data_IF_082859746099
#
_entry.id   IF_082859746099
#
_cell.length_a   1.000
_cell.length_b   1.000
_cell.length_c   1.000
_cell.angle_alpha   90.00
_cell.angle_beta   90.00
_cell.angle_gamma   90.00
#
_symmetry.space_group_name_H-M   'P 1'
#
loop_
_entity.id
_entity.type
_entity.pdbx_description
1 polymer ?
#
# COMPACT_ATOMS: atom_id res chain seq x y z
N UNK A 1 29.55 5.31 -0.72
CA UNK A 1 28.89 4.53 0.54
C UNK A 1 27.94 6.24 0.90
N UNK A 2 28.25 6.88 1.58
CA UNK A 2 27.09 8.28 1.81
C UNK A 2 25.83 8.42 0.97
N UNK A 3 26.25 8.10 -0.11
CA UNK A 3 25.31 8.81 -1.56
C UNK A 3 24.18 7.32 -1.61
N UNK A 4 24.55 6.75 -1.70
CA UNK A 4 23.76 5.38 -1.06
C UNK A 4 22.64 5.38 -0.40
N UNK A 5 23.32 5.66 1.21
CA UNK A 5 22.78 5.60 2.56
C UNK A 5 21.62 6.47 2.21
N UNK A 6 22.40 7.95 1.63
CA UNK A 6 20.96 9.12 2.05
C UNK A 6 19.52 9.11 0.64
N UNK A 7 20.18 8.48 -0.43
CA UNK A 7 18.84 8.18 -1.05
C UNK A 7 18.13 6.81 -0.65
N UNK A 8 18.62 5.95 -0.27
CA UNK A 8 17.57 4.79 0.84
C UNK A 8 16.93 5.85 2.16
N UNK A 9 17.36 6.71 2.72
CA UNK A 9 16.66 7.23 3.94
C UNK A 9 16.02 8.36 3.38
N UNK A 10 15.92 9.06 2.14
CA UNK A 10 15.01 9.73 1.91
C UNK A 10 14.41 9.11 0.89
N UNK A 11 14.19 8.12 0.52
CA UNK A 11 13.27 7.27 -0.14
C UNK A 11 12.49 6.73 0.93
N UNK A 12 13.10 5.88 1.93
CA UNK A 12 12.60 5.61 3.34
C UNK A 12 11.48 6.54 3.99
N UNK A 13 11.84 7.67 4.12
CA UNK A 13 11.21 8.79 4.72
C UNK A 13 9.99 9.79 4.04
N UNK A 14 10.04 9.40 2.47
CA UNK A 14 9.22 9.88 1.10
C UNK A 14 7.89 8.22 1.43
N UNK A 15 8.13 7.78 1.59
CA UNK A 15 7.50 6.42 1.34
C UNK A 15 6.94 6.00 2.90
N UNK A 16 7.35 6.43 3.91
CA UNK A 16 6.38 6.44 5.17
C UNK A 16 5.88 7.46 5.25
N UNK A 17 6.03 8.52 4.94
CA UNK A 17 4.71 9.57 4.70
C UNK A 17 3.56 9.65 3.56
N UNK A 18 3.84 9.02 2.52
CA UNK A 18 3.20 9.10 0.90
C UNK A 18 2.13 7.87 1.32
N UNK A 19 2.80 6.50 2.05
CA UNK A 19 2.13 5.38 2.02
C UNK A 19 1.46 5.33 3.19
N UNK A 20 2.21 5.24 4.27
CA UNK A 20 2.25 5.20 5.51
C UNK A 20 0.59 6.36 6.05
N UNK A 21 1.70 7.28 5.98
CA UNK A 21 0.54 8.30 6.78
C UNK A 21 -0.15 8.69 5.75
N UNK A 22 0.21 9.17 4.56
CA UNK A 22 -0.71 9.92 3.76
C UNK A 22 -2.30 8.82 3.33
N UNK A 23 -1.88 7.80 2.89
CA UNK A 23 -2.58 6.78 2.41
C UNK A 23 -3.38 5.89 3.01
N UNK A 24 -2.78 5.38 4.00
CA UNK A 24 -2.79 4.11 4.96
C UNK A 24 -3.63 4.51 5.96
N UNK A 25 -3.36 5.57 7.16
CA UNK A 25 -3.94 6.13 7.95
C UNK A 25 -5.12 6.11 8.50
N UNK A 26 -5.61 6.08 6.90
CA UNK A 26 -6.99 6.51 6.69
C UNK A 26 -8.39 5.06 7.25
N UNK A 27 -7.97 4.17 7.33
CA UNK A 27 -8.61 2.66 7.96
C UNK A 27 -8.40 2.98 9.75
N UNK A 28 -7.10 3.55 10.17
CA UNK A 28 -7.07 3.90 11.24
C UNK A 28 -7.74 4.88 12.18
N UNK A 29 -7.73 5.65 11.25
CA UNK A 29 -8.77 7.10 11.56
C UNK A 29 -10.16 7.26 11.52
N UNK A 30 -11.01 6.46 10.54
CA UNK A 30 -12.08 6.00 10.22
C UNK A 30 -12.90 6.08 11.24
N UNK A 31 -12.93 5.39 12.50
CA UNK A 31 -13.95 5.89 13.50
C UNK A 31 -13.64 6.96 14.42
N UNK A 32 -13.10 7.81 14.08
CA UNK A 32 -12.82 8.86 15.29
C UNK A 32 -13.56 9.91 14.14
N UNK A 33 -13.02 9.91 12.64
CA UNK A 33 -13.86 10.43 11.68
C UNK A 33 -15.38 10.15 11.76
N UNK A 34 -15.57 9.09 11.73
CA UNK A 34 -17.34 8.85 11.69
C UNK A 34 -18.04 9.81 12.92
N UNK A 35 -17.44 9.88 14.16
CA UNK A 35 -17.87 10.47 15.57
C UNK A 35 -18.29 11.66 14.94
N UNK A 36 -17.03 12.34 14.46
CA UNK A 36 -17.38 13.90 14.34
C UNK A 36 -17.99 14.10 12.78
N UNK A 37 -18.31 13.34 11.80
CA UNK A 37 -18.49 13.56 10.38
C UNK A 37 -19.15 12.18 9.79
N UNK A 38 -20.37 11.91 10.06
CA UNK A 38 -21.58 10.54 10.35
C UNK A 38 -21.07 9.77 8.73
N UNK A 39 -20.43 8.79 8.68
CA UNK A 39 -20.41 7.76 7.57
C UNK A 39 -21.05 6.65 7.32
N UNK A 40 -21.90 6.35 6.64
CA UNK A 40 -22.39 5.13 6.41
C UNK A 40 -21.11 4.14 5.88
N UNK A 41 -21.28 2.62 6.23
CA UNK A 41 -19.86 1.82 5.43
C UNK A 41 -19.82 1.98 4.01
N UNK A 42 -20.86 2.09 3.45
CA UNK A 42 -20.56 2.50 1.68
C UNK A 42 -20.05 3.77 1.55
N UNK A 43 -20.33 4.88 2.49
CA UNK A 43 -19.44 6.21 1.93
C UNK A 43 -18.12 6.05 2.36
N UNK A 44 -18.05 5.45 3.47
CA UNK A 44 -16.36 4.80 4.38
C UNK A 44 -15.74 3.67 3.09
N UNK A 45 -16.63 3.15 2.51
CA UNK A 45 -15.82 2.39 1.46
C UNK A 45 -15.41 3.41 0.43
N UNK A 46 -16.21 4.14 -0.54
CA UNK A 46 -16.42 5.21 -1.46
C UNK A 46 -15.23 5.92 -1.13
N UNK A 47 -14.70 6.68 0.32
CA UNK A 47 -13.96 7.55 0.60
C UNK A 47 -12.54 6.92 0.71
N UNK A 48 -12.63 5.55 0.75
CA UNK A 48 -11.34 4.39 0.53
C UNK A 48 -10.90 4.28 -0.97
N UNK A 49 -12.05 4.26 -1.45
CA UNK A 49 -11.88 3.95 -3.07
C UNK A 49 -11.42 5.55 -3.62
N UNK A 50 -11.46 6.66 -3.46
CA UNK A 50 -11.15 7.60 -3.81
C UNK A 50 -9.29 7.95 -3.42
N UNK A 51 -9.14 7.33 -2.78
CA UNK A 51 -7.73 7.46 -2.30
C UNK A 51 -6.60 6.48 -3.25
N UNK A 52 -7.38 5.13 -3.10
CA UNK A 52 -6.73 4.32 -4.28
C UNK A 52 -6.96 4.77 -5.74
N UNK A 53 -8.10 5.37 -6.18
CA UNK A 53 -8.43 5.75 -7.53
C UNK A 53 -7.29 6.59 -7.62
N UNK A 54 -7.21 8.02 -7.00
CA UNK A 54 -5.88 8.78 -7.00
C UNK A 54 -4.49 7.96 -7.24
N UNK A 55 -4.33 7.20 -6.70
CA UNK A 55 -3.32 6.47 -6.62
C UNK A 55 -2.91 5.79 -8.07
N UNK A 56 -4.04 4.85 -8.18
CA UNK A 56 -4.28 4.24 -9.82
C UNK A 56 -3.94 5.72 -10.61
N UNK A 57 -4.29 6.29 -11.07
CA UNK A 57 -4.68 7.80 -11.58
C UNK A 57 -2.83 8.05 -11.81
N UNK A 58 -2.33 8.49 -10.57
CA UNK A 58 -0.87 8.57 -10.19
C UNK A 58 -0.04 7.77 -11.10
N UNK A 59 0.13 6.57 -10.46
CA UNK A 59 1.22 5.65 -11.21
C UNK A 59 1.07 5.83 -12.60
N UNK A 60 0.25 5.61 -13.51
CA UNK A 60 -0.02 5.52 -14.82
C UNK A 60 0.75 6.89 -15.29
N UNK A 61 0.58 8.16 -14.61
CA UNK A 61 1.06 8.96 -15.54
C UNK A 61 3.02 9.64 -14.91
N UNK A 62 2.67 8.82 -13.55
CA UNK A 62 4.09 9.10 -12.88
C UNK A 62 5.41 8.82 -13.57
N UNK A 63 5.42 7.71 -14.12
CA UNK A 63 6.13 7.44 -15.21
C UNK A 63 6.89 8.63 -16.54
N UNK A 64 5.54 8.78 -16.89
CA UNK A 64 5.81 10.08 -18.28
C UNK A 64 6.02 11.44 -17.49
N UNK A 65 5.79 11.46 -16.43
CA UNK A 65 6.56 12.80 -15.50
C UNK A 65 7.89 13.12 -14.65
N UNK A 66 7.82 11.32 -14.64
CA UNK A 66 9.31 11.42 -13.97
C UNK A 66 10.77 11.58 -15.46
N UNK A 67 10.26 10.80 -16.22
CA UNK A 67 11.14 11.07 -17.47
C UNK A 67 11.15 12.52 -18.34
N UNK A 68 10.05 13.20 -18.00
CA UNK A 68 9.53 14.54 -18.29
C UNK A 68 10.66 15.67 -17.83
N UNK A 69 10.36 15.08 -15.87
CA UNK A 69 10.51 16.69 -15.17
C UNK A 69 11.86 15.75 -14.47
N UNK A 70 12.22 14.84 -14.56
CA UNK A 70 12.90 14.07 -13.53
C UNK A 70 12.52 13.61 -12.42
N UNK A 71 13.25 12.64 -11.84
CA UNK A 71 12.78 12.10 -10.30
C UNK A 71 12.80 12.75 -9.34
N UNK A 72 13.74 14.31 -8.87
CA UNK A 72 13.25 15.20 -8.28
C UNK A 72 11.79 15.55 -8.07
N UNK A 73 12.04 16.20 -9.27
CA UNK A 73 10.55 17.07 -9.41
C UNK A 73 9.08 15.90 -9.31
N UNK A 74 8.94 15.43 -9.79
CA UNK A 74 7.86 13.90 -9.33
C UNK A 74 8.00 13.36 -7.88
N UNK A 75 9.21 13.39 -7.35
CA UNK A 75 9.05 13.42 -5.74
C UNK A 75 9.03 14.37 -4.93
N UNK A 76 8.70 15.80 -5.71
CA UNK A 76 8.64 16.87 -5.00
C UNK A 76 7.05 17.16 -4.53
N UNK A 77 6.32 16.81 -6.40
CA UNK A 77 4.69 16.82 -6.40
C UNK A 77 4.59 15.74 -5.19
N UNK A 78 5.03 14.33 -5.17
CA UNK A 78 4.10 13.58 -4.43
C UNK A 78 4.23 14.16 -2.76
N UNK A 79 5.78 15.19 -2.18
CA UNK A 79 5.53 15.47 -1.32
C UNK A 79 4.53 16.81 -0.98
N UNK A 80 4.07 17.49 -2.09
CA UNK A 80 3.49 18.92 -2.05
C UNK A 80 1.90 17.96 -2.14
N UNK A 81 1.44 17.10 -2.64
CA UNK A 81 0.36 16.26 -2.82
C UNK A 81 -0.15 15.51 -1.66
N UNK A 82 0.74 15.33 -0.74
CA UNK A 82 0.57 14.70 0.60
C UNK A 82 0.59 15.68 1.94
N UNK A 83 1.55 16.46 1.19
CA UNK A 83 1.11 17.96 2.26
C UNK A 83 -0.42 18.69 2.03
N UNK A 84 -0.45 18.63 1.02
CA UNK A 84 -1.71 19.58 0.42
C UNK A 84 -3.21 18.52 0.90
N UNK A 85 -3.29 17.53 0.71
CA UNK A 85 -4.72 16.75 0.63
C UNK A 85 -4.44 16.07 2.15
N UNK A 86 -3.22 16.22 3.02
CA UNK A 86 -3.54 16.20 4.38
C UNK A 86 -3.91 17.27 5.10
N UNK A 87 -3.44 18.21 4.53
CA UNK A 87 -4.34 19.82 4.98
C UNK A 87 -5.47 19.61 5.18
N UNK A 88 -6.15 19.36 3.95
CA UNK A 88 -7.55 19.12 3.51
C UNK A 88 -8.37 18.32 4.37
N UNK A 89 -7.87 17.02 4.56
CA UNK A 89 -8.21 16.21 5.15
C UNK A 89 -8.16 17.30 6.97
N UNK A 90 -7.78 17.54 7.34
CA UNK A 90 -7.39 17.96 8.83
C UNK A 90 -8.69 19.26 8.87
N UNK A 91 -8.96 20.12 7.82
CA UNK A 91 -9.99 21.02 7.74
C UNK A 91 -11.29 20.39 7.05
N UNK A 92 -11.42 19.12 7.15
CA UNK A 92 -12.64 18.44 6.41
C UNK A 92 -14.07 18.86 7.54
N UNK A 93 -15.07 19.22 6.71
CA UNK A 93 -16.29 19.36 7.29
C UNK A 93 -17.04 18.50 7.22
N UNK A 94 -17.08 17.96 5.81
CA UNK A 94 -17.64 17.04 4.69
C UNK A 94 -17.41 15.87 4.02
N UNK A 95 -17.88 15.37 4.06
CA UNK A 95 -17.74 13.98 3.18
C UNK A 95 -17.10 14.02 2.07
N UNK A 96 -17.72 15.31 1.53
CA UNK A 96 -16.95 15.80 0.10
C UNK A 96 -15.42 16.13 0.07
N UNK A 97 -15.42 17.02 1.41
CA UNK A 97 -14.25 17.25 1.88
C UNK A 97 -12.98 16.42 1.78
N UNK A 98 -13.64 15.09 2.85
CA UNK A 98 -12.92 14.40 3.32
C UNK A 98 -12.49 13.48 1.18
N UNK A 99 -13.60 13.35 0.87
CA UNK A 99 -13.18 12.66 -0.43
C UNK A 99 -11.76 13.31 -1.45
N UNK A 100 -12.11 14.57 -1.61
CA UNK A 100 -11.38 15.26 -1.91
C UNK A 100 -9.69 15.69 -1.13
N UNK A 101 -9.56 15.63 -0.25
CA UNK A 101 -8.31 15.03 0.73
C UNK A 101 -8.08 13.93 0.79
N UNK A 102 -8.83 12.55 0.46
CA UNK A 102 -8.21 11.22 0.34
C UNK A 102 -7.59 11.25 -1.18
N UNK A 103 -8.51 11.95 -1.93
CA UNK A 103 -7.64 11.79 -3.51
C UNK A 103 -6.70 12.63 -3.32
N UNK A 104 -6.25 13.52 -3.21
CA UNK A 104 -5.25 14.74 -3.03
C UNK A 104 -3.95 13.88 -2.28
N UNK A 105 -3.99 13.24 -1.38
CA UNK A 105 -3.48 12.51 -0.37
C UNK A 105 -2.83 11.35 -1.23
N UNK A 106 -3.96 10.87 -1.93
CA UNK A 106 -3.35 9.42 -2.46
C UNK A 106 -2.85 9.59 -3.73
N UNK A 107 -2.53 10.33 -3.99
CA UNK A 107 -2.15 10.55 -5.67
C UNK A 107 -0.50 10.93 -5.12
N UNK A 108 -0.20 11.46 -3.88
CA UNK A 108 1.05 11.22 -3.39
C UNK A 108 2.04 10.06 -3.27
N UNK A 109 1.41 9.09 -3.25
CA UNK A 109 1.62 7.42 -3.24
C UNK A 109 2.20 6.74 -4.21
N UNK A 110 1.71 7.28 -5.56
CA UNK A 110 1.46 6.76 -7.01
C UNK A 110 2.81 7.75 -7.33
N UNK A 111 2.61 8.83 -6.86
CA UNK A 111 3.82 10.34 -7.73
C UNK A 111 5.46 9.37 -7.05
N UNK A 112 5.47 8.96 -5.67
CA UNK A 112 6.45 8.60 -4.94
C UNK A 112 7.08 7.41 -5.28
N UNK A 113 6.67 6.63 -5.91
CA UNK A 113 6.68 5.06 -6.16
C UNK A 113 8.13 4.85 -7.56
N UNK A 114 7.15 5.32 -8.58
CA UNK A 114 8.13 5.26 -10.20
C UNK A 114 9.32 6.22 -9.57
N UNK A 115 9.48 7.67 -9.26
CA UNK A 115 10.17 8.67 -8.78
C UNK A 115 11.46 7.82 -8.72
N UNK A 116 11.49 7.49 -7.40
CA UNK A 116 12.38 6.96 -5.81
C UNK A 116 13.14 5.24 -7.05
N UNK A 117 11.92 4.56 -7.77
CA UNK A 117 12.82 3.38 -8.55
C UNK A 117 13.52 4.02 -9.21
N UNK A 118 13.77 5.26 -10.51
CA UNK A 118 14.22 5.73 -11.14
C UNK A 118 14.96 6.31 -10.56
N UNK A 119 15.36 7.14 -9.62
CA UNK A 119 16.26 7.45 -9.18
C UNK A 119 17.19 6.84 -8.42
N UNK A 120 16.74 5.35 -7.90
CA UNK A 120 17.74 3.63 -7.64
C UNK A 120 18.27 3.44 -8.53
N UNK A 121 17.58 3.48 -9.93
CA UNK A 121 17.98 2.70 -10.92
C UNK A 121 19.35 3.17 -11.36
N UNK A 122 19.06 4.95 -11.70
CA UNK A 122 20.34 5.39 -11.86
C UNK A 122 21.00 5.61 -11.15
N UNK A 123 21.27 5.97 -10.14
CA UNK A 123 23.01 5.78 -8.78
C UNK A 123 23.35 4.48 -8.50
N UNK A 124 22.43 3.27 -7.87
CA UNK A 124 22.44 1.95 -7.83
C UNK A 124 23.30 0.75 -8.74
N UNK A 125 24.10 0.17 -8.77
CA UNK A 125 24.39 -0.52 -9.19
C UNK A 125 23.42 -1.57 -9.32
N UNK A 126 23.03 -2.42 -10.18
CA UNK A 126 22.02 -3.70 -10.56
C UNK A 126 22.09 -4.39 -9.14
N UNK A 127 23.02 -5.07 -9.36
CA UNK A 127 22.93 -5.94 -7.76
C UNK A 127 22.34 -5.32 -6.32
N UNK A 128 22.81 -4.01 -6.00
CA UNK A 128 22.28 -3.40 -4.98
C UNK A 128 20.60 -2.82 -5.19
N UNK A 129 19.96 -2.54 -6.28
CA UNK A 129 18.95 -2.20 -6.18
C UNK A 129 18.12 -2.84 -5.66
N UNK A 130 17.82 -4.09 -5.45
CA UNK A 130 16.79 -5.03 -4.75
C UNK A 130 16.79 -4.31 -3.16
N UNK A 131 18.35 -4.34 -2.70
CA UNK A 131 18.08 -4.50 -1.62
C UNK A 131 17.74 -2.77 -0.98
N UNK A 132 18.11 -2.04 -1.77
CA UNK A 132 17.85 -0.53 -1.48
C UNK A 132 15.95 -0.24 -1.73
N UNK A 133 15.98 -0.67 -2.86
CA UNK A 133 13.94 -0.43 -3.12
C UNK A 133 13.45 -1.55 -1.39
N UNK A 134 13.94 -2.74 -0.99
CA UNK A 134 13.49 -3.00 0.21
C UNK A 134 13.64 -2.13 1.04
N UNK A 135 14.70 -1.95 1.37
CA UNK A 135 14.36 -0.68 2.15
C UNK A 135 13.62 0.74 2.26
N UNK A 136 13.68 1.36 1.24
CA UNK A 136 13.01 2.00 1.05
C UNK A 136 11.44 1.73 1.43
N UNK A 137 10.74 0.43 0.77
CA UNK A 137 9.72 0.10 1.02
C UNK A 137 9.01 0.21 2.49
N UNK A 138 10.10 -0.48 2.99
CA UNK A 138 9.67 -0.67 4.27
C UNK A 138 9.27 0.57 5.27
N UNK A 139 10.02 1.67 4.89
CA UNK A 139 9.14 3.25 5.55
C UNK A 139 7.48 2.82 5.30
N UNK A 140 6.72 1.94 4.13
CA UNK A 140 5.19 2.01 4.14
C UNK A 140 5.09 1.38 6.09
N UNK A 141 5.96 0.38 6.24
CA UNK A 141 5.41 -0.20 7.78
C UNK A 141 5.81 0.98 9.03
N UNK A 142 6.89 1.29 8.44
CA UNK A 142 7.49 2.67 10.04
C UNK A 142 6.51 3.45 9.61
N UNK A 143 5.61 4.20 8.73
CA UNK A 143 4.96 5.02 8.73
C UNK A 143 3.73 5.00 9.11
N UNK A 144 3.30 3.97 9.21
CA UNK A 144 1.79 3.12 9.47
C UNK A 144 2.08 2.95 11.15
N UNK A 145 2.85 2.51 11.51
CA UNK A 145 3.70 2.41 12.98
C UNK A 145 4.08 4.12 13.64
N UNK A 146 4.53 4.90 12.75
CA UNK A 146 4.34 6.28 13.20
C UNK A 146 2.50 6.89 13.57
N UNK A 147 2.37 6.59 12.40
CA UNK A 147 0.77 6.86 12.89
C UNK A 147 -0.30 6.63 13.75
N UNK A 148 0.08 5.51 14.28
CA UNK A 148 -0.21 4.60 15.70
C UNK A 148 0.65 5.89 16.51
N UNK A 149 1.58 5.96 16.89
CA UNK A 149 2.14 6.75 17.97
C UNK A 149 1.47 7.96 17.63
N UNK A 150 1.63 8.41 16.57
CA UNK A 150 1.09 10.17 16.89
C UNK A 150 -0.46 9.94 16.80
N UNK A 151 -1.11 9.53 16.80
CA UNK A 151 -2.65 9.15 17.35
C UNK A 151 -3.05 8.98 18.53
N UNK A 152 -1.41 8.38 19.14
CA UNK A 152 -1.95 7.72 20.67
C UNK A 152 -1.31 8.82 21.33
N UNK A 153 -0.01 9.81 21.17
CA UNK A 153 0.42 10.60 22.21
C UNK A 153 0.37 12.37 21.83
N UNK A 154 -0.74 12.61 20.62
CA UNK A 154 -0.90 13.50 20.08
C UNK A 154 -1.84 13.96 20.66
N UNK A 155 -2.22 15.33 21.63
CA UNK A 155 -3.56 15.94 21.52
C UNK A 155 -4.00 16.66 20.46
N UNK A 156 -5.33 16.39 20.08
CA UNK A 156 -6.31 17.11 19.15
C UNK A 156 -7.03 15.87 18.33
N UNK A 157 -6.32 14.82 18.21
CA UNK A 157 -6.70 13.71 17.88
C UNK A 157 -6.90 13.54 16.56
N UNK A 158 -7.39 13.04 15.24
CA UNK A 158 -7.08 13.41 13.88
C UNK A 158 -6.92 14.09 12.74
N UNK A 159 -7.32 15.13 13.05
CA UNK A 159 -6.73 16.75 12.66
C UNK A 159 -5.36 17.04 12.90
N UNK A 160 -5.32 17.17 14.47
CA UNK A 160 -3.77 17.39 14.60
C UNK A 160 -2.64 16.62 14.05
N UNK A 161 -2.76 14.91 14.26
CA UNK A 161 -2.45 14.19 13.60
C UNK A 161 -2.28 14.25 11.91
N UNK A 162 -3.03 14.77 10.98
CA UNK A 162 -2.93 15.14 10.15
C UNK A 162 -2.56 16.25 9.58
N UNK A 163 -2.28 17.45 10.80
CA UNK A 163 -1.57 18.51 10.43
C UNK A 163 -0.35 18.32 10.60
N UNK A 164 0.34 17.30 11.60
CA UNK A 164 1.34 16.95 12.14
C UNK A 164 2.14 15.64 10.62
N UNK A 165 0.99 15.35 9.97
CA UNK A 165 1.60 14.24 8.94
C UNK A 165 2.09 15.56 7.59
N UNK A 166 1.23 16.41 6.92
CA UNK A 166 1.13 17.53 6.52
C UNK A 166 2.92 17.98 6.49
N UNK A 167 3.12 18.43 8.25
CA UNK A 167 4.32 18.68 8.32
C UNK A 167 5.56 18.10 7.93
N UNK A 168 5.49 16.81 8.65
CA UNK A 168 6.37 15.64 8.02
C UNK A 168 6.78 15.34 6.51
N UNK A 169 5.93 15.94 5.65
CA UNK A 169 5.47 15.35 4.31
C UNK A 169 6.70 17.16 3.75
N UNK A 170 6.22 18.15 4.70
CA UNK A 170 6.98 18.94 3.99
C UNK A 170 8.21 19.14 4.12
N UNK A 171 8.50 18.16 4.87
CA UNK A 171 10.22 18.50 5.89
C UNK A 171 10.43 16.97 4.65
N UNK A 172 10.19 16.22 4.08
CA UNK A 172 10.76 15.71 3.10
C UNK A 172 11.19 16.37 2.00
N UNK A 173 10.30 17.39 1.60
CA UNK A 173 10.88 18.41 0.44
C UNK A 173 12.36 19.01 0.75
N UNK A 174 13.06 19.28 1.53
CA UNK A 174 14.50 19.20 2.06
C UNK A 174 15.49 17.82 1.14
N UNK A 175 15.21 16.61 1.92
CA UNK A 175 16.25 15.64 1.54
C UNK A 175 15.84 15.20 0.09
N UNK A 176 14.67 15.34 -0.44
CA UNK A 176 14.33 14.91 -1.20
C UNK A 176 15.18 16.05 -2.60
N UNK A 177 14.68 17.46 -2.36
CA UNK A 177 15.83 18.34 -3.24
C UNK A 177 17.22 18.17 -3.05
N UNK A 178 17.96 17.69 -2.16
CA UNK A 178 19.33 17.74 -1.81
C UNK A 178 19.89 16.12 -2.35
N UNK A 179 19.16 15.49 -2.56
CA UNK A 179 19.50 13.93 -2.76
C UNK A 179 18.99 13.12 -4.20
N UNK A 180 18.41 13.55 -4.69
CA UNK A 180 17.73 13.47 -5.90
C UNK A 180 17.80 14.29 -7.00
N UNK A 181 18.84 13.86 -7.99
CA UNK A 181 18.91 14.84 -8.92
C UNK A 181 17.75 15.06 -9.99
N UNK A 182 17.69 16.07 -10.81
CA UNK A 182 16.74 16.61 -11.10
C UNK A 182 16.99 16.50 -13.26
N UNK A 183 17.66 15.11 -13.28
CA UNK A 183 17.98 14.86 -14.86
C UNK A 183 16.71 13.90 -15.26
N UNK A 184 16.41 14.33 -16.03
CA UNK A 184 15.13 14.35 -17.18
C UNK A 184 15.58 12.85 -17.77
N UNK A 185 15.11 11.94 -17.70
CA UNK A 185 15.96 10.66 -18.07
C UNK A 185 15.88 10.41 -19.77
N UNK A 186 16.84 10.40 -20.46
CA UNK A 186 17.21 10.46 -22.08
C UNK A 186 16.19 8.97 -22.56
N UNK A 187 15.47 8.51 -21.85
CA UNK A 187 14.78 7.36 -22.59
C UNK A 187 12.90 7.45 -23.14
N UNK A 188 13.07 8.66 -23.78
CA UNK A 188 11.38 8.61 -24.63
C UNK A 188 11.53 7.59 -25.70
N UNK A 189 12.32 6.69 -26.31
CA UNK A 189 12.13 5.74 -26.65
C UNK A 189 11.26 4.61 -26.72
N UNK A 190 11.29 3.73 -25.83
CA UNK A 190 10.76 2.56 -24.86
C UNK A 190 9.04 2.15 -24.80
N UNK A 191 8.35 3.49 -24.92
CA UNK A 191 6.92 3.39 -24.31
C UNK A 191 5.81 2.60 -25.48
N UNK A 192 6.74 2.17 -26.54
CA UNK A 192 5.91 0.81 -28.10
C UNK A 192 5.84 -0.41 -27.68
N UNK A 193 6.26 -0.81 -27.09
CA UNK A 193 6.20 -1.93 -27.40
C UNK A 193 5.04 -2.88 -25.72
N UNK A 194 4.86 -2.04 -24.55
CA UNK A 194 4.17 -2.71 -23.70
C UNK A 194 3.02 -3.33 -23.29
N UNK A 195 1.74 -3.27 -24.64
CA UNK A 195 1.00 -3.24 -24.59
C UNK A 195 0.43 -4.85 -25.37
N UNK A 196 1.84 -5.13 -25.58
CA UNK A 196 2.21 -6.83 -26.58
C UNK A 196 2.17 -7.63 -24.92
N UNK A 197 2.92 -6.93 -24.41
CA UNK A 197 3.13 -7.69 -23.05
C UNK A 197 2.10 -8.06 -21.93
N UNK A 198 1.10 -7.00 -22.01
CA UNK A 198 0.05 -7.46 -21.51
C UNK A 198 -1.02 -8.49 -22.03
N UNK A 199 -0.92 -8.92 -23.52
CA UNK A 199 -1.28 -10.51 -24.15
C UNK A 199 -0.86 -11.67 -23.34
N UNK A 200 0.54 -11.35 -23.01
CA UNK A 200 1.10 -12.66 -22.25
C UNK A 200 0.16 -13.62 -21.02
N UNK A 201 -0.25 -14.74 -21.59
CA UNK A 201 -0.48 -15.60 -20.82
C UNK A 201 -0.37 -15.60 -19.46
N UNK A 202 1.00 -15.43 -18.97
CA UNK A 202 1.50 -15.17 -17.72
C UNK A 202 1.38 -14.25 -17.06
N UNK A 203 1.08 -13.00 -17.99
CA UNK A 203 1.26 -11.38 -17.21
C UNK A 203 -0.75 -11.14 -16.89
N UNK A 204 -0.95 -11.62 -17.76
CA UNK A 204 -2.18 -11.57 -17.52
C UNK A 204 -3.29 -12.27 -16.07
N UNK A 205 -2.54 -13.46 -15.55
CA UNK A 205 -2.64 -14.33 -14.69
C UNK A 205 -2.56 -13.68 -12.91
N UNK A 206 -0.95 -13.04 -13.74
CA UNK A 206 -0.64 -12.03 -12.83
C UNK A 206 -1.18 -10.52 -12.21
N UNK A 207 -1.56 -10.45 -12.99
CA UNK A 207 -2.78 -9.09 -13.25
C UNK A 207 -3.87 -9.66 -12.30
N UNK A 208 -4.36 -10.73 -13.04
CA UNK A 208 -5.71 -11.10 -11.95
C UNK A 208 -5.69 -11.70 -10.51
N UNK A 209 -3.97 -11.81 -10.55
CA UNK A 209 -3.61 -12.71 -8.80
C UNK A 209 -3.38 -10.95 -7.80
N UNK A 210 -2.78 -9.75 -8.69
CA UNK A 210 -2.89 -8.65 -7.94
C UNK A 210 -3.99 -8.11 -7.96
N UNK A 211 -5.11 -7.98 -8.89
CA UNK A 211 -6.24 -7.21 -8.80
C UNK A 211 -7.41 -7.87 -7.45
N UNK A 212 -7.16 -9.09 -7.30
CA UNK A 212 -8.15 -10.20 -6.24
C UNK A 212 -7.43 -10.14 -5.26
N UNK A 213 -6.27 -9.62 -4.82
CA UNK A 213 -5.20 -9.61 -3.76
C UNK A 213 -5.61 -7.87 -2.97
N UNK A 214 -5.19 -7.15 -4.18
CA UNK A 214 -5.87 -5.92 -3.84
C UNK A 214 -7.39 -5.45 -3.39
N UNK A 215 -8.23 -6.42 -4.22
CA UNK A 215 -9.61 -6.38 -2.93
C UNK A 215 -9.88 -6.77 -2.14
N UNK A 216 -9.33 -8.08 -1.51
CA UNK A 216 -9.06 -8.31 -0.68
C UNK A 216 -8.74 -8.09 0.61
N UNK A 217 -7.52 -7.24 0.38
CA UNK A 217 -6.83 -6.34 1.37
C UNK A 217 -7.54 -5.06 1.54
N UNK A 218 -8.56 -4.25 0.56
CA UNK A 218 -8.82 -3.31 1.00
C UNK A 218 -10.08 -3.69 2.29
N UNK A 219 -10.60 -4.84 3.03
CA UNK A 219 -10.99 -5.05 4.10
C UNK A 219 -10.41 -4.41 5.25
N UNK A 220 -9.42 -4.85 5.64
CA UNK A 220 -8.80 -4.57 6.31
C UNK A 220 -7.97 -3.31 6.31
N UNK A 221 -7.41 -2.59 5.17
CA UNK A 221 -6.59 -1.24 5.19
C UNK A 221 -7.90 -0.20 5.07
N UNK A 222 -9.06 -0.52 4.52
CA UNK A 222 -9.90 0.96 4.58
C UNK A 222 -10.58 0.49 6.13
N UNK A 223 -11.48 -0.71 6.76
CA UNK A 223 -11.81 -0.61 7.46
C UNK A 223 -11.28 -1.38 8.76
N UNK A 224 -10.60 -1.53 8.90
CA UNK A 224 -9.88 -2.66 9.97
C UNK A 224 -10.05 -1.97 11.85
N UNK A 225 -10.08 -0.78 11.74
CA UNK A 225 -10.49 -0.01 13.08
C UNK A 225 -11.91 -0.03 13.08
N UNK A 226 -12.45 0.23 12.01
CA UNK A 226 -13.72 0.62 12.53
C UNK A 226 -14.10 -1.24 12.91
N UNK A 227 -14.01 -1.99 12.52
CA UNK A 227 -14.11 -3.64 12.55
C UNK A 227 -13.77 -4.21 13.95
N UNK A 228 -12.64 -3.63 14.08
CA UNK A 228 -11.92 -3.93 15.72
C UNK A 228 -12.88 -3.08 16.53
N UNK A 229 -13.56 -2.30 16.09
CA UNK A 229 -14.18 -1.29 17.46
C UNK A 229 -15.55 -1.40 17.25
N UNK A 230 -16.49 -1.54 16.26
CA UNK A 230 -17.64 -1.73 16.21
C UNK A 230 -18.42 -3.10 15.99
N UNK A 231 -17.45 -4.16 15.37
CA UNK A 231 -18.26 -5.67 14.91
C UNK A 231 -17.02 -6.03 16.17
N UNK A 232 -15.73 -6.16 16.47
CA UNK A 232 -15.08 -7.38 17.73
C UNK A 232 -15.37 -6.52 18.88
N UNK A 233 -15.92 -5.49 19.20
CA UNK A 233 -15.91 -4.48 20.63
C UNK A 233 -14.96 -4.31 21.22
N UNK A 234 -13.56 -4.19 20.66
CA UNK A 234 -12.64 -3.68 21.49
C UNK A 234 -12.56 -1.86 21.52
N UNK A 235 -11.86 -1.36 22.40
CA UNK A 235 -11.48 0.00 22.98
C UNK A 235 -10.59 0.66 22.11
N UNK A 236 -10.88 1.78 22.09
CA UNK A 236 -9.94 2.48 21.15
C UNK A 236 -8.41 2.67 21.59
N UNK A 237 -8.16 2.56 22.36
CA UNK A 237 -6.95 2.09 22.86
C UNK A 237 -5.94 1.03 22.13
N UNK A 238 -6.64 -0.34 22.81
CA UNK A 238 -6.39 -1.85 21.91
C UNK A 238 -6.63 -2.05 20.67
N UNK A 239 -7.86 -1.06 19.82
CA UNK A 239 -7.60 -0.39 18.32
C UNK A 239 -6.65 -0.72 17.88
N UNK A 240 -5.72 1.08 18.49
CA UNK A 240 -4.28 1.57 18.06
C UNK A 240 -3.29 0.30 18.34
N UNK A 241 -3.09 -0.34 19.59
CA UNK A 241 -2.48 -1.48 19.73
C UNK A 241 -2.40 -2.42 18.43
N UNK A 242 -3.57 -2.99 17.84
CA UNK A 242 -3.53 -3.79 16.88
C UNK A 242 -3.11 -3.34 16.07
N UNK A 243 -3.90 -2.71 15.50
CA UNK A 243 -2.93 -1.70 14.18
C UNK A 243 -1.89 -1.59 13.90
N UNK A 244 -0.52 -0.83 15.32
CA UNK A 244 0.16 -0.94 15.75
C UNK A 244 1.24 -2.60 15.23
N UNK A 245 0.82 -3.60 15.80
CA UNK A 245 1.01 -5.04 15.94
C UNK A 245 1.08 -5.06 14.06
N UNK A 246 -0.37 -5.03 13.35
CA UNK A 246 -0.22 -4.93 12.24
C UNK A 246 0.95 -4.38 11.00
N UNK A 247 0.78 -3.10 11.60
CA UNK A 247 1.84 -2.25 11.12
C UNK A 247 3.38 -3.58 11.16
N UNK A 248 3.54 -3.47 12.75
CA UNK A 248 5.00 -3.79 12.89
C UNK A 248 5.48 -5.23 11.83
N UNK A 249 4.02 -5.76 12.24
CA UNK A 249 4.48 -7.29 11.56
C UNK A 249 4.60 -7.54 9.71
N UNK A 250 4.43 -6.15 9.39
CA UNK A 250 4.68 -5.73 7.92
C UNK A 250 6.13 -5.82 7.54
N UNK A 251 7.18 -5.55 8.58
CA UNK A 251 8.29 -5.96 8.72
C UNK A 251 9.13 -6.62 8.17
N UNK A 252 8.31 -8.05 8.07
CA UNK A 252 8.67 -9.36 8.13
C UNK A 252 8.47 -9.35 6.50
N UNK A 253 7.50 -8.44 6.12
CA UNK A 253 7.72 -8.71 4.06
C UNK A 253 9.23 -7.81 3.62
N UNK A 254 10.14 -7.62 4.29
CA UNK A 254 11.55 -7.62 3.70
C UNK A 254 12.15 -8.97 4.01
N UNK A 255 11.57 -9.75 4.44
CA UNK A 255 12.20 -11.08 4.72
C UNK A 255 11.62 -12.00 3.55
N UNK A 256 11.01 -11.64 2.43
CA UNK A 256 10.40 -11.91 1.05
C UNK A 256 11.40 -13.10 0.52
N UNK A 257 12.70 -12.36 0.49
CA UNK A 257 13.59 -12.78 -0.79
C UNK A 257 14.56 -14.25 0.12
N UNK A 258 14.44 -14.34 1.29
CA UNK A 258 15.07 -15.08 2.49
C UNK A 258 13.96 -16.48 2.00
N UNK A 259 12.47 -16.32 2.84
CA UNK A 259 11.65 -17.27 2.39
C UNK A 259 11.44 -17.76 1.37
N UNK A 260 12.19 -16.76 0.12
CA UNK A 260 11.88 -17.95 -1.13
C UNK A 260 12.49 -18.36 -1.28
N UNK A 261 13.78 -17.99 -1.04
CA UNK A 261 14.88 -18.96 -1.60
C UNK A 261 15.17 -20.34 -0.44
N UNK A 262 14.15 -20.88 0.34
CA UNK A 262 13.67 -21.71 1.00
C UNK A 262 12.67 -22.49 0.75
N UNK A 263 11.12 -21.75 0.12
CA UNK A 263 9.89 -22.83 -0.54
C UNK A 263 9.42 -21.83 -1.40
N UNK A 264 10.69 -21.00 -2.22
CA UNK A 264 9.65 -20.94 -3.42
C UNK A 264 9.17 -19.21 -3.52
N UNK A 265 8.60 -18.79 -4.79
CA UNK A 265 7.60 -17.42 -4.75
C UNK A 265 6.46 -18.19 -4.92
N UNK A 266 6.05 -18.94 -5.02
CA UNK A 266 5.00 -19.85 -4.79
C UNK A 266 4.47 -20.14 -3.64
N UNK A 267 4.77 -20.68 -3.07
CA UNK A 267 4.88 -21.41 -1.55
C UNK A 267 4.97 -20.01 -0.37
N UNK A 268 6.02 -18.56 -0.48
CA UNK A 268 5.47 -17.41 -0.65
C UNK A 268 4.26 -16.76 -0.51
N UNK A 269 3.56 -16.59 -1.56
CA UNK A 269 2.84 -16.24 -2.01
C UNK A 269 1.32 -16.87 -1.34
N UNK A 270 1.31 -18.21 -1.33
CA UNK A 270 0.30 -18.94 -0.44
C UNK A 270 0.00 -18.66 0.85
N UNK A 271 1.39 -18.55 1.35
CA UNK A 271 1.51 -18.14 2.60
C UNK A 271 0.65 -17.36 3.29
N UNK A 272 1.37 -16.03 2.56
CA UNK A 272 0.67 -14.21 2.19
C UNK A 272 -0.78 -14.74 1.75
N UNK A 273 -1.31 -14.71 1.12
CA UNK A 273 -3.18 -15.48 1.37
C UNK A 273 -3.76 -16.20 2.42
N UNK A 274 -2.46 -17.26 3.29
CA UNK A 274 -3.37 -17.90 4.23
C UNK A 274 -3.03 -16.75 5.31
N UNK A 275 -2.30 -16.02 5.48
CA UNK A 275 -2.22 -14.76 6.21
C UNK A 275 -3.18 -13.52 5.97
N UNK A 276 -4.00 -13.42 5.14
CA UNK A 276 -4.10 -12.35 4.69
C UNK A 276 -6.00 -13.01 4.87
N UNK A 277 -6.34 -14.02 4.66
CA UNK A 277 -7.70 -15.03 4.44
C UNK A 277 -7.79 -15.35 5.90
N UNK A 278 -7.57 -15.97 7.16
CA UNK A 278 -7.16 -16.20 8.39
C UNK A 278 -7.70 -15.37 9.31
N UNK A 279 -6.94 -13.75 9.00
CA UNK A 279 -7.33 -12.87 9.74
C UNK A 279 -9.08 -12.68 9.83
N UNK A 280 -9.60 -12.22 8.24
CA UNK A 280 -10.71 -12.01 8.19
C UNK A 280 -11.63 -13.18 9.06
N UNK A 281 -11.09 -14.81 8.41
CA UNK A 281 -12.43 -14.93 9.26
C UNK A 281 -12.20 -15.39 11.10
N UNK A 282 -10.94 -15.09 11.61
CA UNK A 282 -10.91 -14.52 13.11
C UNK A 282 -11.92 -13.53 13.25
N UNK A 283 -11.81 -12.36 12.65
CA UNK A 283 -12.24 -11.36 12.66
C UNK A 283 -13.53 -10.97 12.76
N UNK A 284 -14.14 -12.14 11.48
CA UNK A 284 -15.34 -12.24 11.07
C UNK A 284 -16.43 -12.61 12.49
N UNK A 285 -15.95 -14.02 13.31
CA UNK A 285 -16.02 -14.35 14.75
C UNK A 285 -15.86 -14.49 15.73
N UNK A 286 -14.67 -13.26 16.10
CA UNK A 286 -14.61 -12.68 17.30
C UNK A 286 -14.96 -11.87 17.89
N UNK A 287 -15.58 -11.77 19.37
CA UNK A 287 -15.75 -11.03 20.16
C UNK A 287 -14.65 -10.43 21.35
N UNK A 288 -14.66 -9.67 21.13
CA UNK A 288 -13.70 -8.79 22.51
C UNK A 288 -12.37 -9.17 22.22
N UNK A 289 -10.92 -9.16 23.27
CA UNK A 289 -9.79 -9.09 23.05
C UNK A 289 -9.36 -10.48 23.09
N UNK A 290 -8.19 -11.32 22.35
CA UNK A 290 -8.10 -12.35 22.54
C UNK A 290 -6.22 -12.51 22.16
N UNK A 291 -5.47 -13.12 22.12
CA UNK A 291 -4.45 -13.84 21.58
C UNK A 291 -5.02 -14.31 20.16
N UNK A 292 -5.33 -14.90 19.78
CA UNK A 292 -6.23 -15.57 18.64
C UNK A 292 -6.51 -14.27 17.85
N UNK A 293 -6.49 -12.77 18.07
CA UNK A 293 -7.06 -11.81 17.33
C UNK A 293 -5.90 -11.00 17.08
N UNK A 294 -4.50 -10.59 17.89
CA UNK A 294 -3.61 -10.25 17.77
C UNK A 294 -2.60 -10.94 16.74
N UNK A 295 -2.12 -12.88 16.90
CA UNK A 295 -1.74 -13.04 16.01
C UNK A 295 -2.85 -12.76 14.54
N UNK A 296 -4.08 -12.56 14.31
CA UNK A 296 -4.38 -12.51 13.33
C UNK A 296 -4.36 -11.26 12.58
N UNK A 297 -4.18 -10.22 13.07
CA UNK A 297 -3.66 -8.73 12.33
C UNK A 297 -2.37 -8.69 12.59
N UNK A 298 -1.62 -9.45 13.22
CA UNK A 298 -0.08 -9.54 12.76
C UNK A 298 0.01 -10.56 11.59
N UNK A 299 -0.91 -11.52 11.41
CA UNK A 299 -0.82 -12.12 9.88
C UNK A 299 -0.73 -11.63 8.45
N UNK A 300 -2.06 -10.45 9.05
CA UNK A 300 -2.88 -9.51 7.80
C UNK A 300 -1.56 -8.81 7.54
N UNK A 301 -0.69 -7.91 8.34
CA UNK A 301 -0.04 -7.09 8.47
C UNK A 301 0.83 -7.78 7.35
N UNK A 302 1.79 -8.60 8.03
CA UNK A 302 2.91 -9.51 7.67
C UNK A 302 2.09 -10.46 5.73
N UNK A 303 1.09 -10.49 5.81
CA UNK A 303 0.91 -11.41 4.61
C UNK A 303 0.48 -10.73 3.88
N UNK A 304 -0.17 -8.94 3.96
CA UNK A 304 -0.42 -8.13 2.78
C UNK A 304 1.26 -7.48 2.20
N UNK A 305 2.23 -7.37 2.66
CA UNK A 305 3.24 -6.62 2.74
C UNK A 305 4.27 -7.40 2.09
N UNK A 306 4.16 -8.52 2.49
CA UNK A 306 4.81 -10.22 1.77
C UNK A 306 4.40 -9.83 0.19
N UNK A 307 3.14 -10.31 0.19
CA UNK A 307 2.78 -10.29 -1.31
C UNK A 307 2.98 -9.45 -1.71
N UNK A 308 2.69 -8.31 -1.24
CA UNK A 308 3.23 -6.75 -2.52
C UNK A 308 4.98 -7.23 -2.96
N UNK A 309 5.63 -7.60 -1.82
CA UNK A 309 7.15 -8.14 -2.05
C UNK A 309 7.16 -9.08 -2.98
N UNK A 310 6.16 -10.28 -3.17
CA UNK A 310 6.11 -11.07 -4.03
C UNK A 310 5.85 -10.69 -5.61
N UNK A 311 4.15 -9.88 -5.62
CA UNK A 311 4.16 -9.33 -6.65
C UNK A 311 5.23 -8.44 -7.42
N UNK A 312 6.26 -7.35 -6.96
CA UNK A 312 7.20 -7.14 -6.98
C UNK A 312 8.30 -7.96 -7.76
N UNK A 313 8.76 -9.00 -7.29
CA UNK A 313 9.67 -9.83 -7.71
C UNK A 313 8.72 -10.54 -8.87
N UNK A 314 7.89 -10.99 -9.23
CA UNK A 314 7.23 -11.53 -10.38
C UNK A 314 6.85 -10.30 -11.18
N UNK A 315 6.78 -8.95 -11.23
CA UNK A 315 6.65 -8.13 -12.37
C UNK A 315 8.20 -7.86 -12.53
N UNK A 316 8.94 -7.92 -12.06
CA UNK A 316 10.07 -7.41 -12.39
C UNK A 316 10.92 -8.97 -13.16
N UNK A 317 10.90 -10.34 -13.00
CA UNK A 317 10.85 -10.85 -13.93
C UNK A 317 9.80 -11.31 -15.34
N UNK A 318 8.76 -11.08 -15.13
CA UNK A 318 8.06 -10.95 -16.14
C UNK A 318 8.02 -10.04 -17.64
N UNK A 319 9.17 -8.77 -16.85
CA UNK A 319 9.58 -7.94 -18.13
C UNK A 319 10.82 -7.50 -17.76
N UNK A 320 11.57 -8.48 -17.48
CA UNK A 320 13.38 -8.50 -17.36
C UNK A 320 13.86 -7.57 -18.28
N UNK A 321 13.18 -7.29 -19.42
CA UNK A 321 13.92 -5.89 -20.29
C UNK A 321 13.74 -4.86 -19.66
N UNK A 322 12.36 -4.50 -19.13
CA UNK A 322 11.57 -3.50 -18.83
C UNK A 322 11.16 -3.67 -16.81
N UNK A 323 12.03 -4.34 -15.85
CA UNK A 323 11.33 -4.71 -15.04
C UNK A 323 10.31 -3.46 -14.07
N UNK A 324 10.40 -1.78 -14.18
CA UNK A 324 10.24 -1.24 -13.63
C UNK A 324 8.51 -0.91 -14.24
N UNK A 325 7.92 -1.39 -15.73
CA UNK A 325 6.87 -1.37 -16.06
C UNK A 325 5.89 -2.56 -15.70
N UNK A 326 6.55 -3.48 -15.42
CA UNK A 326 6.23 -4.82 -14.75
C UNK A 326 5.89 -4.92 -13.09
N UNK A 327 6.61 -4.19 -12.38
CA UNK A 327 6.23 -3.82 -11.37
C UNK A 327 5.09 -2.88 -11.59
N UNK A 328 5.00 -1.92 -12.21
CA UNK A 328 4.38 -0.87 -11.92
C UNK A 328 2.48 -1.22 -12.67
N UNK A 329 2.39 -2.07 -13.33
CA UNK A 329 1.27 -2.59 -13.70
C UNK A 329 0.68 -3.96 -12.67
N UNK A 330 2.11 -4.73 -11.95
CA UNK A 330 1.02 -5.12 -10.55
C UNK A 330 0.48 -4.20 -9.38
N UNK A 331 1.12 -3.43 -9.65
CA UNK A 331 0.69 -2.38 -8.33
C UNK A 331 0.11 -1.85 -8.95
N UNK A 332 -0.37 -1.28 -9.66
CA UNK A 332 -1.65 -0.38 -10.88
C UNK A 332 -2.53 -1.53 -10.60
N UNK A 333 -3.13 -2.84 -10.69
CA UNK A 333 -3.59 -3.83 -10.63
C UNK A 333 -3.90 -3.85 -9.21
N UNK A 334 -3.09 -4.40 -8.64
CA UNK A 334 -3.21 -4.26 -6.23
C UNK A 334 -4.02 -3.09 -6.32
N UNK A 335 -3.95 -1.77 -6.84
CA UNK A 335 -4.57 -0.49 -6.18
C UNK A 335 -6.29 -0.64 -6.93
N UNK A 336 -6.05 -0.62 -8.20
CA UNK A 336 -7.06 -1.16 -8.69
C UNK A 336 -8.31 -2.00 -8.10
N UNK A 337 -7.96 -3.13 -7.50
CA UNK A 337 -8.53 -4.09 -6.64
C UNK A 337 -8.98 -3.92 -5.30
N UNK A 338 -7.82 -2.73 -4.52
CA UNK A 338 -8.36 -1.86 -3.73
C UNK A 338 -9.67 -1.27 -3.84
N UNK A 339 -9.30 -0.45 -4.82
CA UNK A 339 -10.67 0.50 -5.64
C UNK A 339 -12.08 -0.26 -5.12
N UNK A 340 -12.02 -1.72 -6.11
CA UNK A 340 -13.47 -1.95 -5.90
C UNK A 340 -13.48 -2.92 -4.70
N UNK A 341 -12.48 -3.41 -4.07
CA UNK A 341 -12.33 -4.54 -2.75
C UNK A 341 -12.78 -3.15 -1.53
N UNK A 342 -12.94 -1.83 -1.81
CA UNK A 342 -13.66 -1.09 -1.05
C UNK A 342 -14.92 -0.77 -0.77
N UNK A 343 -15.45 -0.90 -2.36
CA UNK A 343 -16.34 -0.25 -2.77
C UNK A 343 -17.22 -1.64 -2.08
N UNK A 344 -17.23 -2.60 -2.79
CA UNK A 344 -17.91 -4.02 -2.53
C UNK A 344 -18.11 -4.30 -1.37
N UNK A 345 -17.38 -4.35 -0.02
CA UNK A 345 -16.76 -3.88 0.81
C UNK A 345 -17.73 -3.33 1.86
N UNK A 346 -17.67 -2.12 1.37
CA UNK A 346 -18.48 -1.23 1.97
C UNK A 346 -20.00 -1.60 2.09
N UNK A 347 -20.37 -1.63 0.68
CA UNK A 347 -21.87 -2.27 0.59
C UNK A 347 -22.25 -3.59 0.69
N UNK A 348 -21.06 -4.43 0.92
CA UNK A 348 -21.84 -6.06 1.41
C UNK A 348 -21.93 -5.82 3.27
N UNK A 349 -21.13 -4.86 3.57
CA UNK A 349 -20.75 -4.46 5.06
C UNK A 349 -22.27 -3.84 5.79
N UNK A 350 -22.75 -3.01 4.87
CA UNK A 350 -23.90 -2.06 5.05
C UNK A 350 -25.20 -2.54 4.73
N UNK A 351 -25.58 -4.01 3.85
CA UNK A 351 -26.38 -4.33 3.47
C UNK A 351 -26.61 -6.19 4.31
N UNK A 352 -25.30 -6.83 4.49
CA UNK A 352 -25.58 -8.26 5.31
C UNK A 352 -24.49 -8.02 6.55
N UNK A 353 -23.75 -7.22 7.34
CA UNK A 353 -22.88 -6.78 8.48
C UNK A 353 -21.73 -7.43 7.89
N UNK A 354 -20.64 -6.93 8.73
CA UNK A 354 -19.10 -6.99 8.79
C UNK A 354 -19.17 -8.79 9.03
N UNK A 355 -19.70 -9.49 9.67
CA UNK A 355 -19.73 -10.98 9.66
C UNK A 355 -19.03 -11.74 7.92
N UNK A 356 -20.51 -11.20 7.58
CA UNK A 356 -20.67 -11.85 5.52
C UNK A 356 -19.89 -11.00 4.85
N UNK A 357 -19.71 -9.96 5.33
CA UNK A 357 -18.50 -9.39 4.55
C UNK A 357 -16.89 -9.61 4.89
N UNK A 358 -16.73 -9.88 6.02
CA UNK A 358 -15.20 -10.76 5.77
C UNK A 358 -14.99 -11.85 5.24
N UNK A 359 -16.12 -12.88 5.75
CA UNK A 359 -16.36 -14.36 5.19
C UNK A 359 -16.47 -14.63 3.73
N UNK A 360 -17.17 -13.67 3.15
CA UNK A 360 -16.98 -13.60 1.47
C UNK A 360 -15.74 -13.34 1.04
N UNK A 361 -14.77 -12.05 1.54
CA UNK A 361 -13.73 -11.85 1.23
C UNK A 361 -12.18 -12.53 1.66
N UNK A 362 -12.70 -13.49 2.80
CA UNK A 362 -11.75 -14.39 3.13
C UNK A 362 -12.04 -15.46 2.70
N UNK A 363 -12.96 -16.11 1.78
CA UNK A 363 -13.54 -16.94 0.89
C UNK A 363 -12.60 -16.74 -0.62
N UNK A 364 -12.32 -15.26 -0.27
CA UNK A 364 -12.14 -14.90 -1.82
C UNK A 364 -10.61 -15.07 -2.12
N UNK A 365 -9.92 -14.69 -0.88
CA UNK A 365 -8.68 -15.21 -0.46
C UNK A 365 -7.99 -16.86 -0.69
N UNK A 366 -8.83 -17.56 -0.10
CA UNK A 366 -8.75 -18.71 0.03
C UNK A 366 -8.94 -19.52 -1.68
N UNK A 367 -9.91 -18.94 -2.08
CA UNK A 367 -9.88 -19.64 -3.30
C UNK A 367 -8.48 -19.12 -4.66
N UNK A 368 -8.20 -17.95 -3.99
CA UNK A 368 -6.82 -17.15 -4.80
C UNK A 368 -5.61 -18.27 -4.50
N UNK A 369 -5.62 -19.46 -3.74
CA UNK A 369 -4.41 -20.29 -3.33
C UNK A 369 -4.30 -21.63 -4.06
N UNK A 370 -5.65 -22.16 -5.12
CA UNK A 370 -5.70 -22.75 -6.04
C UNK A 370 -5.39 -22.07 -7.40
N UNK A 371 -4.81 -21.08 -7.28
CA UNK A 371 -4.42 -20.13 -8.78
C UNK A 371 -3.02 -19.98 -8.70
N UNK A 372 -2.41 -21.03 -9.43
CA UNK A 372 -0.63 -20.61 -9.46
C UNK A 372 -0.36 -19.97 -10.89
N UNK A 373 0.67 -18.55 -10.88
CA UNK A 373 0.88 -18.73 -11.86
C UNK A 373 1.61 -19.22 -12.70
N UNK A 374 1.71 -19.47 -13.89
CA UNK A 374 2.18 -20.70 -15.12
C UNK A 374 3.84 -20.38 -14.99
N UNK A 375 4.23 -21.12 -14.13
CA UNK A 375 6.27 -21.00 -14.11
C UNK A 375 6.34 -21.59 -15.72
N UNK A 376 7.47 -20.41 -16.14
CA UNK A 376 7.57 -20.34 -17.06
C UNK A 376 9.01 -21.72 -17.19
N UNK A 377 8.67 -22.96 -17.98
CA UNK A 377 9.78 -23.88 -17.57
C UNK A 377 11.00 -24.15 -18.07
N UNK A 378 11.47 -22.70 -18.14
CA UNK A 378 13.11 -22.37 -18.29
C UNK A 378 13.22 -22.69 -17.31
N UNK A 379 12.76 -22.58 -15.96
CA UNK A 379 13.62 -22.82 -14.40
C UNK A 379 13.85 -24.62 -13.95
N UNK A 380 13.54 -25.25 -14.88
CA UNK A 380 13.24 -26.96 -14.74
C UNK A 380 14.85 -27.09 -15.63
N UNK A 381 15.89 -26.54 -15.91
CA UNK A 381 16.92 -27.31 -16.62
C UNK A 381 18.16 -26.23 -16.06
N UNK A 382 18.37 -26.32 -14.95
CA UNK A 382 19.72 -26.16 -14.45
C UNK A 382 19.64 -26.46 -12.96
#
# INVERSE_FOLDING_TARGET
MRSSAALALTGFSLIAVTYGMARFSWGLMLPAISSEIPLSPQQAGLLSACSFAAYCFTILTSAALTDRYGARVTALMASVSATAGLLLLASASSSLMLAAGLFIAGMSSGLASPALAAAVSQRITTTRQPRINTLINAGTSAGIMLTVVILSLLPGGWRAACVLFALLSLVCVLPVMRVLKGQAAERASRMHHWYQRLYRRSMRQLMGIALTSGLISAAWWSFGSALLRQHVGVDAETARLLWLIAGSAGIAGAATGLVAARIGLNGVYRLSLCGMALPLLVLAFSHGESIGLMVAVACCGAGYVTLSGVLLVWGARATAEDPATGVGILFFMLAAGQVVGSLLFGQIFACWGASTALTLFAIGALLLLFVAPAQNSEEAVK
#
